data_IF_748817860075
#
_entry.id   IF_748817860075
#
_cell.length_a   1.000
_cell.length_b   1.000
_cell.length_c   1.000
_cell.angle_alpha   90.00
_cell.angle_beta   90.00
_cell.angle_gamma   90.00
#
_symmetry.space_group_name_H-M   'P 1'
#
loop_
_entity.id
_entity.type
_entity.pdbx_description
1 polymer ?
#
# COMPACT_ATOMS: atom_id res chain seq x y z
N UNK A 1 4.22 -13.96 3.77
CA UNK A 1 3.04 -13.23 5.11
C UNK A 1 4.13 -12.80 5.58
N UNK A 2 3.61 -11.71 6.36
CA UNK A 2 4.07 -10.68 7.40
C UNK A 2 4.31 -11.37 8.80
N UNK A 3 5.72 -11.17 9.72
CA UNK A 3 5.80 -11.74 10.53
C UNK A 3 5.79 -11.25 12.24
N UNK A 4 4.69 -9.95 11.76
CA UNK A 4 4.51 -9.20 12.49
C UNK A 4 2.91 -9.23 12.79
N UNK A 5 2.56 -8.66 14.03
CA UNK A 5 0.96 -8.60 14.57
C UNK A 5 0.31 -7.32 13.19
N UNK A 6 -1.12 -8.03 12.85
CA UNK A 6 -1.78 -7.28 11.27
C UNK A 6 -3.47 -7.57 11.95
N UNK A 7 -4.14 -6.78 12.21
CA UNK A 7 -5.78 -6.51 11.83
C UNK A 7 -6.08 -6.98 10.46
N UNK A 8 -6.50 -8.09 10.13
CA UNK A 8 -7.28 -8.43 8.94
C UNK A 8 -8.03 -7.50 8.57
N UNK A 9 -8.93 -7.29 7.30
CA UNK A 9 -9.74 -6.89 6.90
C UNK A 9 -11.27 -6.91 7.60
N UNK A 10 -11.86 -7.96 7.79
CA UNK A 10 -12.91 -8.65 8.39
C UNK A 10 -12.96 -8.14 9.76
N UNK A 11 -12.00 -8.01 10.63
CA UNK A 11 -11.92 -7.40 12.11
C UNK A 11 -11.18 -5.48 12.19
N UNK A 12 -11.19 -5.09 10.89
CA UNK A 12 -11.00 -3.65 10.77
C UNK A 12 -12.16 -3.02 11.43
N UNK A 13 -12.11 -1.75 12.38
CA UNK A 13 -12.92 -1.50 12.22
C UNK A 13 -12.22 0.17 12.63
N UNK A 14 -13.56 1.35 12.95
CA UNK A 14 -13.45 2.55 12.70
C UNK A 14 -12.61 3.39 11.35
N UNK A 15 -11.53 3.78 11.85
CA UNK A 15 -10.70 4.46 10.65
C UNK A 15 -10.11 3.74 10.25
N UNK A 16 -9.33 2.60 10.44
CA UNK A 16 -8.60 1.40 9.64
C UNK A 16 -9.70 0.65 8.76
N UNK A 17 -11.07 0.47 8.70
CA UNK A 17 -11.53 0.10 7.60
C UNK A 17 -12.04 0.70 6.94
N UNK A 18 -12.08 1.95 6.87
CA UNK A 18 -12.52 2.70 5.68
C UNK A 18 -11.00 2.94 4.95
N UNK A 19 -9.94 2.88 5.60
CA UNK A 19 -8.55 3.03 4.73
C UNK A 19 -8.31 1.69 4.41
N UNK A 20 -9.20 0.51 4.73
CA UNK A 20 -8.89 -0.77 3.96
C UNK A 20 -9.73 -0.47 2.77
N UNK A 21 -11.03 -0.46 3.34
CA UNK A 21 -11.98 -0.29 2.05
C UNK A 21 -11.14 0.67 0.53
N UNK A 22 -11.08 1.97 0.71
CA UNK A 22 -10.44 3.04 -0.13
C UNK A 22 -9.49 1.78 -0.51
N UNK A 23 -8.35 1.68 -0.02
CA UNK A 23 -7.14 0.80 -0.43
C UNK A 23 -7.42 -0.09 -1.79
N UNK A 24 -8.47 -1.18 -1.27
CA UNK A 24 -9.14 -2.53 -1.53
C UNK A 24 -10.02 -2.05 -3.42
N UNK A 25 -10.76 -0.59 -2.76
CA UNK A 25 -11.51 -0.44 -4.35
C UNK A 25 -10.41 0.64 -5.47
N UNK A 26 -9.28 0.80 -4.73
CA UNK A 26 -7.97 1.84 -5.58
C UNK A 26 -7.31 0.30 -6.35
N UNK A 27 -6.95 -0.95 -5.79
CA UNK A 27 -6.49 -2.17 -6.14
C UNK A 27 -6.89 -2.24 -7.14
N UNK A 28 -5.90 -2.69 -8.31
CA UNK A 28 -6.27 -3.60 -9.60
C UNK A 28 -7.30 -4.52 -9.64
N UNK A 29 -6.77 -5.67 -8.69
CA UNK A 29 -7.88 -6.95 -8.03
C UNK A 29 -8.44 -6.79 -7.11
N UNK A 30 -8.94 -5.49 -6.67
CA UNK A 30 -9.67 -5.68 -5.43
C UNK A 30 -9.50 -6.38 -4.13
N UNK A 31 -7.93 -6.22 -3.59
CA UNK A 31 -7.32 -6.84 -2.48
C UNK A 31 -6.64 -5.66 -1.65
N UNK A 32 -6.78 -5.55 -0.10
CA UNK A 32 -5.56 -4.74 -0.03
C UNK A 32 -4.25 -5.38 0.24
N UNK A 33 -3.21 -4.89 -0.08
CA UNK A 33 -1.74 -5.18 -0.10
C UNK A 33 -1.24 -5.73 1.28
N UNK A 34 -0.58 -6.72 1.29
CA UNK A 34 0.00 -7.30 2.43
C UNK A 34 0.83 -6.19 3.40
N UNK A 35 1.43 -5.52 2.23
CA UNK A 35 2.21 -4.21 3.21
C UNK A 35 1.29 -3.10 3.74
N UNK A 36 0.14 -3.29 3.40
CA UNK A 36 -0.62 -1.85 3.95
C UNK A 36 -1.14 -2.50 5.26
N UNK A 37 -1.74 -3.75 5.24
CA UNK A 37 -1.48 -4.44 6.58
C UNK A 37 -1.13 -4.32 7.76
N UNK A 38 0.61 -4.30 7.24
CA UNK A 38 1.59 -4.09 8.42
C UNK A 38 1.51 -3.01 9.04
N UNK A 39 0.89 -1.96 8.65
CA UNK A 39 0.45 -0.75 9.35
C UNK A 39 -0.77 -0.70 10.05
N UNK A 40 -1.71 -1.88 10.19
CA UNK A 40 -2.40 -1.73 10.85
C UNK A 40 -2.68 -1.35 12.29
N UNK A 41 -2.08 -1.24 12.95
CA UNK A 41 -2.06 -0.90 14.72
C UNK A 41 -1.82 0.42 14.56
N UNK A 42 -1.78 1.07 13.32
CA UNK A 42 -1.32 2.61 13.57
C UNK A 42 -2.19 3.51 12.47
N UNK A 43 -3.54 3.58 12.28
CA UNK A 43 -4.14 3.81 11.10
C UNK A 43 -4.08 5.45 10.84
N UNK A 44 -3.24 5.66 11.29
CA UNK A 44 -2.88 7.76 11.03
C UNK A 44 -1.67 7.39 10.04
N UNK A 45 -0.17 6.32 10.45
CA UNK A 45 0.68 6.50 9.83
C UNK A 45 0.36 5.73 8.31
N UNK A 46 -0.63 4.75 8.60
CA UNK A 46 -1.14 4.37 7.37
C UNK A 46 -1.76 5.13 6.42
N UNK A 47 -3.22 6.16 6.91
CA UNK A 47 -2.93 7.36 5.89
C UNK A 47 -2.31 8.20 5.34
N UNK A 48 -1.41 8.76 6.09
CA UNK A 48 -0.05 9.10 5.55
C UNK A 48 0.53 8.19 4.26
N UNK A 49 1.07 7.47 4.56
CA UNK A 49 1.55 6.55 3.65
C UNK A 49 0.31 6.09 2.28
N UNK A 50 -0.47 5.77 2.66
CA UNK A 50 -2.00 5.65 1.23
C UNK A 50 -1.63 7.00 0.50
N UNK A 51 -1.87 8.14 1.00
CA UNK A 51 -1.35 9.68 0.70
C UNK A 51 -0.01 9.94 -0.24
N UNK A 52 1.25 9.32 0.67
CA UNK A 52 2.28 9.50 -0.27
C UNK A 52 2.23 7.95 -1.57
N UNK A 53 1.80 7.19 -1.78
CA UNK A 53 1.47 6.25 -2.26
C UNK A 53 1.30 6.63 -3.58
N UNK A 54 -0.34 7.56 -3.74
CA UNK A 54 -1.21 8.10 -4.53
C UNK A 54 0.21 9.65 -5.54
N UNK A 55 0.01 10.36 -4.21
CA UNK A 55 1.35 11.51 -4.79
C UNK A 55 2.55 10.58 -5.70
N UNK A 56 3.19 9.58 -5.52
CA UNK A 56 4.00 8.68 -6.12
C UNK A 56 3.80 8.03 -7.80
N UNK A 57 2.61 7.90 -7.88
CA UNK A 57 2.15 7.28 -8.95
C UNK A 57 1.06 8.06 -10.01
N UNK A 58 0.84 9.19 -9.22
CA UNK A 58 0.37 10.39 -10.05
C UNK A 58 1.26 10.85 -11.14
N UNK A 59 0.47 10.98 -12.44
CA UNK A 59 1.17 11.23 -13.95
C UNK A 59 1.56 12.58 -13.35
N UNK A 60 3.15 12.93 -14.05
CA UNK A 60 3.88 13.98 -14.03
C UNK A 60 4.15 14.13 -15.11
N UNK A 61 6.02 14.60 -14.86
CA UNK A 61 7.14 14.24 -15.78
C UNK A 61 7.47 12.76 -16.44
N UNK A 62 7.10 12.19 -15.28
CA UNK A 62 6.66 10.71 -16.14
C UNK A 62 5.80 10.00 -15.74
N UNK A 63 5.57 8.80 -16.54
CA UNK A 63 3.94 8.06 -16.35
C UNK A 63 4.16 7.32 -15.61
N UNK A 64 3.09 6.80 -14.95
CA UNK A 64 2.58 5.22 -14.18
C UNK A 64 3.70 4.66 -14.43
N UNK A 65 3.49 3.94 -16.05
CA UNK A 65 4.61 3.10 -16.13
C UNK A 65 5.90 2.97 -15.87
N UNK A 66 7.01 4.23 -16.21
CA UNK A 66 7.89 4.72 -15.84
C UNK A 66 8.18 4.62 -14.25
N UNK A 67 7.05 5.03 -13.35
CA UNK A 67 7.58 4.99 -11.58
C UNK A 67 7.33 3.52 -11.46
N UNK A 68 6.78 2.43 -11.83
CA UNK A 68 6.62 1.32 -11.78
C UNK A 68 7.97 0.70 -12.11
N UNK A 69 8.64 0.98 -13.44
CA UNK A 69 9.75 0.37 -13.64
C UNK A 69 10.52 0.90 -12.85
N UNK A 70 10.82 2.06 -12.34
CA UNK A 70 12.17 2.38 -11.06
C UNK A 70 11.66 1.73 -9.92
N UNK A 71 10.24 1.52 -9.47
CA UNK A 71 10.31 1.08 -8.15
C UNK A 71 11.03 -0.78 -8.33
N UNK A 72 10.66 -1.28 -9.60
CA UNK A 72 10.84 -2.83 -10.27
C UNK A 72 12.33 -2.43 -9.69
N UNK A 73 13.09 -1.81 -10.26
CA UNK A 73 14.69 -2.09 -10.19
C UNK A 73 15.05 -1.87 -8.88
N UNK A 74 14.53 -1.29 -8.46
CA UNK A 74 15.46 -0.72 -6.81
C UNK A 74 14.21 -1.63 -6.29
N UNK A 75 13.61 -2.03 -5.99
CA UNK A 75 13.18 -3.71 -5.38
C UNK A 75 14.40 -4.59 -5.84
N UNK A 76 14.11 -4.69 -6.97
CA UNK A 76 15.68 -6.04 -7.22
C UNK A 76 16.82 -5.62 -6.59
N UNK A 77 17.61 -4.28 -6.99
CA UNK A 77 18.86 -4.28 -6.49
C UNK A 77 19.08 -4.45 -4.74
N UNK A 78 17.84 -3.75 -4.14
CA UNK A 78 17.36 -4.05 -2.89
C UNK A 78 17.24 -5.70 -2.27
N UNK A 79 16.77 -6.78 -3.34
CA UNK A 79 16.71 -8.23 -2.94
C UNK A 79 15.22 -8.24 -2.27
N UNK A 80 14.28 -6.97 -2.32
CA UNK A 80 13.27 -6.78 -1.75
C UNK A 80 12.09 -7.78 -2.50
N UNK A 81 12.00 -9.27 -2.27
CA UNK A 81 11.06 -10.48 -2.80
C UNK A 81 9.13 -9.97 -2.74
N UNK A 82 9.26 -9.23 -2.23
CA UNK A 82 7.49 -9.69 -1.14
C UNK A 82 6.50 -8.76 -2.83
#
# INVERSE_FOLDING_TARGET
MTRIKVVQESAAEGQLAELYATAKAQSPIGVVAEILKTMSLRPDFLAAIQAASRMHFTDGALRRAQHEMIASYVSAINHCRY
#
